data_IF_039204695046
#
_entry.id   IF_039204695046
#
_cell.length_a   1.000
_cell.length_b   1.000
_cell.length_c   1.000
_cell.angle_alpha   90.00
_cell.angle_beta   90.00
_cell.angle_gamma   90.00
#
_symmetry.space_group_name_H-M   'P 1'
#
loop_
_entity.id
_entity.type
_entity.pdbx_description
1 polymer ?
#
# COMPACT_ATOMS: atom_id res chain seq x y z
N UNK A 1 18.40 9.80 20.49
CA UNK A 1 16.99 9.72 20.75
C UNK A 1 16.44 8.71 21.45
N UNK A 2 15.85 8.90 22.96
CA UNK A 2 15.37 7.98 23.43
C UNK A 2 13.83 6.96 22.97
N UNK A 3 14.28 5.88 22.23
CA UNK A 3 13.42 5.27 21.89
C UNK A 3 11.99 5.22 22.46
N UNK A 4 10.79 5.59 21.48
CA UNK A 4 9.32 5.97 22.30
C UNK A 4 9.02 4.19 22.48
N UNK A 5 8.91 4.38 23.92
CA UNK A 5 8.45 2.71 24.01
C UNK A 5 6.84 2.93 24.13
N UNK A 6 6.04 2.30 22.93
CA UNK A 6 4.62 2.74 22.93
C UNK A 6 3.96 1.53 24.02
N UNK A 7 3.43 1.83 24.66
CA UNK A 7 2.38 1.47 25.27
C UNK A 7 2.05 -0.03 24.82
N UNK A 8 2.00 -1.08 25.24
CA UNK A 8 1.22 -2.74 24.80
C UNK A 8 -0.01 -2.71 24.65
N UNK A 9 -0.43 -1.25 25.53
CA UNK A 9 -2.15 -1.10 25.25
C UNK A 9 -2.66 -0.20 24.14
N UNK A 10 -1.44 0.18 23.09
CA UNK A 10 -1.91 1.14 22.16
C UNK A 10 -1.22 -0.01 20.73
N UNK A 11 -0.03 -0.33 20.84
CA UNK A 11 0.28 -1.43 20.13
C UNK A 11 0.29 -3.08 20.11
N UNK A 12 -0.07 -4.10 19.62
CA UNK A 12 -0.15 -5.25 19.83
C UNK A 12 0.74 -6.11 18.74
N UNK A 13 1.79 -6.86 18.64
CA UNK A 13 2.18 -7.37 17.56
C UNK A 13 2.05 -8.95 17.83
N UNK A 14 1.64 -9.80 16.80
CA UNK A 14 1.37 -11.03 16.79
C UNK A 14 2.68 -11.99 17.05
N UNK A 15 2.31 -12.77 18.21
CA UNK A 15 3.47 -13.71 18.50
C UNK A 15 4.23 -14.44 17.34
N UNK A 16 3.67 -14.52 15.92
CA UNK A 16 4.40 -14.54 14.02
C UNK A 16 5.47 -13.66 13.85
N UNK A 17 5.23 -12.28 14.44
CA UNK A 17 5.35 -11.10 13.70
C UNK A 17 6.92 -10.60 14.69
N UNK A 18 6.67 -11.21 16.03
CA UNK A 18 6.86 -10.96 17.35
C UNK A 18 8.55 -11.62 17.43
N UNK A 19 8.58 -13.13 16.72
CA UNK A 19 9.27 -14.18 16.10
C UNK A 19 9.92 -13.53 15.34
N UNK A 20 9.38 -13.25 14.46
CA UNK A 20 10.33 -13.08 13.07
C UNK A 20 10.98 -11.41 13.31
N UNK A 21 10.63 -10.74 14.17
CA UNK A 21 11.03 -9.12 14.28
C UNK A 21 12.69 -9.84 15.41
N UNK A 22 12.37 -10.93 16.45
CA UNK A 22 13.50 -11.21 17.42
C UNK A 22 13.97 -11.94 16.56
N UNK A 23 13.92 -12.96 15.46
CA UNK A 23 15.57 -13.76 15.33
C UNK A 23 15.50 -13.40 13.66
N UNK A 24 15.12 -12.03 13.62
CA UNK A 24 15.76 -11.33 12.58
C UNK A 24 15.50 -11.99 11.24
N UNK A 25 13.96 -12.60 10.96
CA UNK A 25 13.31 -12.91 9.74
C UNK A 25 12.51 -11.86 9.07
N UNK A 26 12.91 -11.99 7.80
CA UNK A 26 12.30 -11.19 6.81
C UNK A 26 10.76 -11.19 6.98
N UNK A 27 10.22 -9.27 7.56
CA UNK A 27 8.67 -9.47 7.89
C UNK A 27 7.76 -8.38 6.66
N UNK A 28 6.75 -8.66 6.13
CA UNK A 28 6.34 -7.81 5.11
C UNK A 28 4.88 -7.21 5.78
N UNK A 29 4.85 -5.91 5.71
CA UNK A 29 3.24 -5.02 5.97
C UNK A 29 2.30 -5.11 4.93
N UNK A 30 1.16 -5.42 5.46
CA UNK A 30 0.35 -5.50 4.67
C UNK A 30 -1.22 -4.20 4.98
N UNK A 31 -1.77 -3.74 4.48
CA UNK A 31 -2.50 -2.72 4.21
C UNK A 31 -4.43 -3.34 5.07
N UNK A 32 -5.21 -2.43 5.58
CA UNK A 32 -6.13 -3.13 5.51
C UNK A 32 -7.46 -2.04 4.82
N UNK A 33 -7.47 -1.31 4.69
CA UNK A 33 -8.28 -0.37 3.14
C UNK A 33 -8.79 -1.37 1.96
N UNK A 34 -7.57 -2.58 1.71
CA UNK A 34 -8.25 -3.13 0.30
C UNK A 34 -9.10 -4.64 0.94
N UNK A 35 -9.02 -4.61 2.24
CA UNK A 35 -10.32 -5.65 2.93
C UNK A 35 -11.64 -4.89 3.11
N UNK A 36 -11.66 -4.07 3.59
CA UNK A 36 -12.61 -3.47 4.27
C UNK A 36 -13.60 -2.48 3.00
N UNK A 37 -12.50 -2.07 2.51
CA UNK A 37 -13.09 -0.92 0.92
C UNK A 37 -12.53 -0.84 0.12
N UNK A 38 -12.12 -2.29 -0.89
CA UNK A 38 -11.52 -2.55 -1.67
C UNK A 38 -12.05 -3.52 -2.61
N UNK A 39 -12.91 -4.67 -1.85
CA UNK A 39 -13.75 -5.78 -2.15
C UNK A 39 -14.75 -6.06 -1.82
N UNK A 40 -15.94 -6.36 -2.35
CA UNK A 40 -17.18 -7.56 -1.30
C UNK A 40 -16.40 -8.74 -0.75
N UNK A 41 -16.68 -9.23 0.07
CA UNK A 41 -17.04 -9.79 1.25
C UNK A 41 -17.75 -10.96 0.45
N UNK A 42 -17.26 -12.26 0.58
CA UNK A 42 -16.22 -12.93 1.01
C UNK A 42 -14.51 -12.66 0.75
N UNK A 43 -14.70 -12.37 -0.90
CA UNK A 43 -13.62 -12.21 -1.59
C UNK A 43 -12.49 -11.60 -0.96
N UNK A 44 -12.68 -10.60 -0.32
CA UNK A 44 -11.55 -9.48 0.33
C UNK A 44 -11.11 -10.23 1.18
N UNK A 45 -11.73 -10.67 2.39
CA UNK A 45 -10.87 -11.58 3.49
C UNK A 45 -9.99 -12.48 2.47
N UNK A 46 -11.09 -13.68 2.30
CA UNK A 46 -10.24 -14.80 0.99
C UNK A 46 -8.76 -14.48 0.49
N UNK A 47 -8.73 -13.18 -0.30
CA UNK A 47 -7.72 -12.59 -1.22
C UNK A 47 -6.71 -11.90 0.37
N UNK A 48 -7.02 -11.28 1.27
CA UNK A 48 -6.04 -11.05 2.00
C UNK A 48 -5.39 -12.51 2.61
N UNK A 49 -5.93 -13.47 2.96
CA UNK A 49 -5.52 -14.37 3.59
C UNK A 49 -4.26 -15.42 2.75
N UNK A 50 -5.06 -15.16 1.46
CA UNK A 50 -4.03 -15.73 0.40
C UNK A 50 -2.45 -15.00 -0.04
N UNK A 51 -2.63 -13.50 -0.19
CA UNK A 51 -1.61 -12.88 -0.20
C UNK A 51 -0.54 -13.28 0.82
N UNK A 52 -1.35 -13.29 2.59
CA UNK A 52 -0.86 -13.91 3.43
C UNK A 52 0.23 -14.90 2.98
N UNK A 53 -0.67 -16.05 2.95
CA UNK A 53 -0.30 -17.59 2.38
C UNK A 53 0.54 -17.49 1.29
N UNK A 54 0.63 -16.07 0.00
CA UNK A 54 2.11 -16.00 -0.52
C UNK A 54 3.22 -15.49 -0.03
N UNK A 55 3.21 -14.52 0.69
CA UNK A 55 4.50 -13.94 1.96
C UNK A 55 4.65 -15.18 2.23
N UNK A 56 4.47 -15.91 3.04
CA UNK A 56 4.82 -17.37 3.94
C UNK A 56 5.20 -18.17 2.94
N UNK A 57 4.89 -18.66 1.68
CA UNK A 57 5.36 -19.50 0.22
C UNK A 57 7.00 -18.67 0.58
N UNK A 58 6.71 -17.55 0.06
CA UNK A 58 8.15 -17.13 -0.21
C UNK A 58 9.25 -16.55 1.18
N UNK A 59 8.98 -17.56 2.01
CA UNK A 59 9.95 -17.43 3.06
C UNK A 59 9.83 -16.24 3.53
N UNK A 60 8.81 -15.07 3.94
CA UNK A 60 8.65 -13.64 4.54
C UNK A 60 7.89 -14.03 5.58
N UNK A 61 7.41 -13.18 6.32
CA UNK A 61 6.24 -13.24 7.70
C UNK A 61 5.25 -11.78 7.14
N UNK A 62 4.33 -12.32 7.18
CA UNK A 62 3.15 -11.52 6.51
C UNK A 62 3.03 -10.63 7.90
N UNK A 63 2.00 -9.32 8.06
CA UNK A 63 1.94 -8.73 8.86
C UNK A 63 0.77 -7.71 8.28
N UNK A 64 -0.36 -8.37 8.11
CA UNK A 64 -1.42 -7.41 8.35
C UNK A 64 -2.04 -6.32 8.86
N UNK A 65 -2.01 -5.10 9.08
CA UNK A 65 -2.28 -4.01 10.32
C UNK A 65 -3.16 -3.48 9.96
N UNK A 66 -4.08 -3.37 10.97
CA UNK A 66 -5.56 -2.48 11.69
C UNK A 66 -5.07 -1.96 12.78
N UNK A 67 -6.56 -1.74 12.99
CA UNK A 67 -7.08 -1.04 14.50
C UNK A 67 -7.94 -1.76 14.77
N UNK A 68 -8.03 -2.17 15.86
CA UNK A 68 -8.99 -3.49 15.88
C UNK A 68 -9.47 -2.84 17.70
N UNK A 69 -10.79 -2.76 17.79
CA UNK A 69 -11.20 -2.01 19.25
C UNK A 69 -9.86 -1.02 20.09
N UNK A 70 -9.52 -0.20 18.80
CA UNK A 70 -8.71 1.00 19.24
C UNK A 70 -7.07 0.39 19.51
N UNK A 71 -6.67 -0.49 19.38
CA UNK A 71 -5.25 -0.81 19.31
C UNK A 71 -4.83 -1.02 17.92
N UNK A 72 -3.90 -0.62 17.87
CA UNK A 72 -3.01 -0.66 16.28
C UNK A 72 -2.68 -2.64 16.36
N UNK A 73 -2.61 -3.07 15.50
CA UNK A 73 -2.51 -4.26 15.51
C UNK A 73 -1.25 -4.67 14.21
N UNK A 74 -0.64 -5.34 14.78
CA UNK A 74 0.62 -5.92 13.46
C UNK A 74 0.74 -7.18 13.21
N UNK A 75 -0.07 -7.72 12.02
CA UNK A 75 -0.21 -9.27 12.26
C UNK A 75 -1.52 -9.63 12.70
N UNK A 76 -2.94 -9.80 11.60
CA UNK A 76 -4.13 -9.93 12.52
C UNK A 76 -4.39 -11.38 12.40
N UNK A 77 -5.36 -11.86 13.24
CA UNK A 77 -5.44 -13.45 13.20
C UNK A 77 -6.72 -13.33 11.66
N UNK A 78 -6.95 -14.88 11.61
CA UNK A 78 -7.76 -15.14 10.46
C UNK A 78 -8.99 -14.45 10.62
N UNK A 79 -9.67 -14.24 12.08
CA UNK A 79 -11.12 -14.39 12.47
C UNK A 79 -11.09 -12.23 12.72
N UNK A 80 -9.69 -11.76 12.90
CA UNK A 80 -10.04 -10.09 12.87
C UNK A 80 -10.20 -9.62 11.34
N UNK A 81 -9.24 -10.67 10.27
CA UNK A 81 -9.38 -10.23 8.99
C UNK A 81 -11.07 -10.47 8.04
N UNK A 82 -11.49 -11.74 8.88
CA UNK A 82 -12.96 -12.17 8.42
C UNK A 82 -13.90 -10.59 9.25
N UNK A 83 -13.73 -10.11 10.49
CA UNK A 83 -14.72 -9.22 10.94
C UNK A 83 -13.81 -7.79 10.39
N UNK A 84 -12.85 -7.62 10.00
CA UNK A 84 -12.70 -6.60 8.59
C UNK A 84 -13.88 -6.51 7.02
N UNK A 85 -13.35 -7.57 7.10
CA UNK A 85 -14.26 -8.05 5.87
C UNK A 85 -15.76 -8.25 5.46
N UNK A 86 -16.41 -8.38 6.63
CA UNK A 86 -17.59 -8.28 7.22
C UNK A 86 -17.95 -6.54 7.11
N UNK A 87 -17.30 -6.55 7.88
CA UNK A 87 -17.90 -5.11 8.36
C UNK A 87 -17.81 -4.10 7.45
N UNK A 88 -16.94 -4.52 6.27
CA UNK A 88 -16.53 -3.74 5.23
C UNK A 88 -16.74 -2.17 5.48
N UNK A 89 -17.37 -1.29 4.90
CA UNK A 89 -17.50 0.26 4.66
C UNK A 89 -17.75 0.28 6.17
N UNK A 90 -18.45 0.09 6.95
CA UNK A 90 -18.71 0.25 8.33
C UNK A 90 -17.84 0.66 9.11
N UNK A 91 -16.06 -0.04 9.03
CA UNK A 91 -15.11 0.05 9.25
C UNK A 91 -14.22 1.73 8.66
N UNK A 92 -14.08 2.15 9.79
CA UNK A 92 -13.45 3.40 9.83
C UNK A 92 -12.80 3.26 8.71
N UNK A 93 -12.36 4.52 7.73
CA UNK A 93 -11.06 3.92 6.88
C UNK A 93 -10.32 5.39 7.80
N UNK A 94 -8.33 4.60 7.87
CA UNK A 94 -8.15 5.73 8.91
C UNK A 94 -6.66 6.08 7.94
N UNK A 95 -5.93 6.85 8.33
CA UNK A 95 -4.79 7.80 7.51
C UNK A 95 -4.65 8.20 9.00
N UNK A 96 -3.13 9.09 8.35
CA UNK A 96 -2.46 9.54 9.32
C UNK A 96 -3.22 10.48 10.19
N UNK A 97 -4.15 11.67 9.80
CA UNK A 97 -4.72 12.46 10.59
C UNK A 97 -5.85 11.91 11.34
N UNK A 98 -6.27 10.61 11.18
CA UNK A 98 -7.51 9.76 11.59
C UNK A 98 -7.48 9.01 13.26
N UNK A 99 -5.77 8.47 12.75
CA UNK A 99 -5.16 7.13 13.47
C UNK A 99 -5.59 7.49 15.10
N UNK A 100 -5.12 9.28 15.45
CA UNK A 100 -5.27 9.48 17.25
C UNK A 100 -6.55 8.66 17.26
N UNK A 101 -8.02 9.48 17.13
CA UNK A 101 -9.16 9.48 17.00
C UNK A 101 -9.69 8.53 16.69
N UNK A 102 -9.51 7.27 15.97
CA UNK A 102 -9.91 5.78 15.95
C UNK A 102 -9.54 5.03 17.46
N UNK A 103 -8.23 5.43 17.86
CA UNK A 103 -7.31 4.68 18.90
C UNK A 103 -7.96 4.97 20.20
N UNK A 104 -8.04 6.53 20.38
CA UNK A 104 -8.41 6.95 21.52
C UNK A 104 -10.32 6.35 21.48
N UNK A 105 -11.11 6.60 20.71
CA UNK A 105 -12.69 6.13 20.56
C UNK A 105 -12.26 4.73 20.94
N UNK A 106 -11.42 3.70 20.96
CA UNK A 106 -11.86 2.38 20.98
C UNK A 106 -12.55 1.70 19.31
N UNK A 107 -12.50 2.04 18.79
CA UNK A 107 -13.15 1.65 17.52
C UNK A 107 -12.34 0.75 16.51
N UNK A 108 -12.64 0.49 15.26
CA UNK A 108 -12.24 -0.25 14.13
C UNK A 108 -11.88 0.41 13.50
N UNK A 109 -10.63 0.23 12.78
CA UNK A 109 -9.98 1.08 11.50
C UNK A 109 -9.15 -0.06 10.77
N UNK A 110 -9.78 0.53 9.70
CA UNK A 110 -8.71 -0.11 8.75
C UNK A 110 -7.64 0.86 8.17
N UNK A 111 -6.68 0.45 7.79
CA UNK A 111 -5.65 1.02 7.46
C UNK A 111 -4.97 1.33 6.20
N UNK A 112 -4.47 3.03 5.56
CA UNK A 112 -4.34 3.20 4.46
C UNK A 112 -2.93 2.69 4.15
N UNK A 113 -2.52 3.41 3.04
CA UNK A 113 -0.71 3.28 3.15
C UNK A 113 -0.25 3.70 4.07
N UNK A 114 -0.37 5.30 4.47
CA UNK A 114 0.17 6.38 5.25
C UNK A 114 -0.22 5.46 6.44
N UNK A 115 -1.12 5.34 7.07
CA UNK A 115 -1.09 4.52 8.71
C UNK A 115 -0.72 3.33 8.55
N UNK A 116 -0.48 2.43 7.47
CA UNK A 116 0.20 1.27 7.47
C UNK A 116 1.87 1.21 7.77
N UNK A 117 2.33 2.67 6.94
CA UNK A 117 3.82 2.60 6.96
C UNK A 117 4.09 3.45 8.29
N UNK A 118 2.78 4.08 9.16
CA UNK A 118 3.11 4.63 10.54
C UNK A 118 3.58 3.28 11.34
N UNK A 119 2.43 2.15 10.90
CA UNK A 119 2.30 1.43 12.30
C UNK A 119 3.50 0.04 11.79
N UNK A 120 3.46 -0.25 11.06
CA UNK A 120 4.85 -0.94 10.24
C UNK A 120 6.09 -0.27 10.76
N UNK A 121 6.34 1.02 11.29
CA UNK A 121 7.68 1.94 11.26
C UNK A 121 7.87 1.32 12.76
N UNK A 122 6.65 1.86 13.61
CA UNK A 122 6.58 1.66 15.25
C UNK A 122 7.14 -0.38 15.38
N UNK A 123 6.47 -0.87 14.71
CA UNK A 123 6.96 -1.96 14.80
C UNK A 123 8.45 -3.14 14.13
N UNK A 124 8.83 -1.92 13.96
CA UNK A 124 9.99 -2.10 13.37
C UNK A 124 10.33 -2.99 11.60
N UNK A 125 9.07 -2.80 11.29
CA UNK A 125 8.77 -3.41 9.48
C UNK A 125 9.47 -2.79 8.89
N UNK A 126 10.27 -3.02 7.71
CA UNK A 126 11.17 -2.41 6.78
C UNK A 126 10.09 -2.18 5.05
N UNK A 127 9.63 -3.13 5.04
CA UNK A 127 9.11 -3.48 3.96
C UNK A 127 7.75 -3.42 3.93
N UNK A 128 6.46 -2.82 2.69
CA UNK A 128 5.19 -2.84 2.70
C UNK A 128 4.87 -3.25 1.81
N UNK A 129 3.75 -4.10 1.26
CA UNK A 129 2.81 -4.47 0.01
C UNK A 129 1.92 -4.06 -0.19
N UNK A 130 1.26 -3.53 -1.19
CA UNK A 130 0.25 -2.99 -1.61
C UNK A 130 -0.42 -3.16 -2.80
N UNK A 131 -1.47 -2.34 -2.99
CA UNK A 131 -2.15 -2.47 -4.80
C UNK A 131 -1.11 -1.66 -5.43
N UNK A 132 -1.89 -0.17 -5.00
CA UNK A 132 -0.96 1.02 -5.57
C UNK A 132 -0.90 1.80 -4.46
N UNK A 133 -0.07 3.00 -4.38
CA UNK A 133 -0.53 4.27 -3.57
C UNK A 133 -1.41 5.00 -4.07
N UNK A 134 -1.53 5.57 -3.20
CA UNK A 134 -2.54 7.47 -3.15
C UNK A 134 -1.32 7.99 -3.80
N UNK A 135 -1.94 9.37 -4.22
CA UNK A 135 -1.14 10.29 -5.49
C UNK A 135 -1.56 11.62 -5.31
N UNK A 136 -1.42 12.20 -6.30
CA UNK A 136 -2.34 14.00 -6.17
C UNK A 136 -3.31 13.22 -7.13
N UNK A 137 -4.74 14.04 -6.71
CA UNK A 137 -5.44 13.65 -7.53
C UNK A 137 -5.61 14.61 -8.81
N UNK A 138 -6.99 13.82 -9.84
CA UNK A 138 -6.67 14.66 -10.92
C UNK A 138 -7.47 16.22 -10.46
N UNK A 139 -7.06 17.76 -11.20
CA UNK A 139 -7.66 18.40 -10.87
C UNK A 139 -7.42 19.01 -9.68
N UNK A 140 -6.00 18.65 -8.91
CA UNK A 140 -6.11 18.88 -7.24
C UNK A 140 -5.09 20.26 -7.39
N UNK A 141 -4.92 20.90 -8.78
CA UNK A 141 -4.77 22.24 -9.10
C UNK A 141 -5.67 23.34 -8.45
N UNK A 142 -6.97 22.55 -8.41
CA UNK A 142 -7.99 23.63 -7.82
C UNK A 142 -8.92 23.46 -6.49
N UNK A 143 -8.37 21.97 -6.04
CA UNK A 143 -9.19 21.18 -4.90
C UNK A 143 -7.92 20.85 -3.51
N UNK A 144 -6.59 20.80 -3.95
CA UNK A 144 -5.54 20.64 -3.20
C UNK A 144 -5.83 19.09 -2.52
N UNK A 145 -6.56 18.04 -3.35
CA UNK A 145 -6.43 16.68 -3.03
C UNK A 145 -5.44 15.72 -3.18
N UNK A 146 -4.95 15.79 -2.21
CA UNK A 146 -3.61 15.19 -2.19
C UNK A 146 -3.42 14.16 -0.96
N UNK A 147 -3.53 12.66 -1.64
CA UNK A 147 -3.17 11.64 -0.94
C UNK A 147 -2.35 12.00 0.50
N UNK A 148 -2.38 11.65 1.88
CA UNK A 148 -1.70 11.89 3.00
C UNK A 148 -0.03 10.99 2.83
N UNK A 149 -0.44 9.54 1.76
CA UNK A 149 0.70 8.74 1.35
C UNK A 149 1.31 9.19 1.21
N UNK A 150 1.87 9.90 0.40
CA UNK A 150 2.91 10.73 -0.39
C UNK A 150 3.70 11.87 0.71
N UNK A 151 3.14 12.18 1.85
CA UNK A 151 3.76 12.73 3.28
C UNK A 151 4.19 11.94 3.60
N UNK A 152 3.40 11.14 4.20
CA UNK A 152 4.09 9.61 4.80
C UNK A 152 5.13 8.88 3.90
N UNK A 153 5.55 8.43 2.95
CA UNK A 153 6.59 8.09 2.39
C UNK A 153 8.08 9.21 2.03
N UNK A 154 7.45 10.70 2.27
CA UNK A 154 8.55 11.36 2.33
C UNK A 154 9.16 11.52 3.87
N UNK A 155 8.35 10.77 5.11
CA UNK A 155 8.81 10.87 6.72
C UNK A 155 8.97 9.86 7.00
N UNK A 156 8.25 8.24 6.74
CA UNK A 156 8.42 7.29 7.26
C UNK A 156 9.49 6.07 6.25
N UNK A 157 10.90 5.87 7.37
CA UNK A 157 11.61 4.47 6.68
C UNK A 157 11.11 3.03 6.62
N UNK A 158 9.89 3.17 5.87
CA UNK A 158 9.48 1.99 5.13
C UNK A 158 9.50 1.72 3.64
N UNK A 159 9.79 0.95 2.88
CA UNK A 159 9.72 0.61 1.33
C UNK A 159 8.36 -0.01 1.23
N UNK A 160 7.68 0.91 -0.27
CA UNK A 160 6.53 0.54 -0.03
C UNK A 160 6.31 -0.09 -1.50
N UNK A 161 6.25 -1.73 -1.92
CA UNK A 161 6.27 -2.32 -3.37
C UNK A 161 4.71 -2.25 -3.81
N UNK A 162 4.24 -1.91 -4.75
CA UNK A 162 2.92 -1.32 -5.23
C UNK A 162 3.16 -1.10 -6.62
N UNK A 163 1.89 -1.42 -7.79
CA UNK A 163 1.96 -1.34 -9.07
C UNK A 163 1.76 0.42 -9.77
N UNK A 164 2.74 1.19 -8.67
CA UNK A 164 2.73 2.63 -9.01
C UNK A 164 1.77 3.35 -8.15
N UNK A 165 0.97 4.48 -9.12
CA UNK A 165 0.42 5.05 -8.10
C UNK A 165 -1.57 4.73 -8.78
N UNK A 166 -2.39 4.70 -7.70
CA UNK A 166 -3.74 3.95 -8.36
C UNK A 166 -4.36 4.83 -10.08
N UNK A 167 -4.38 4.29 -10.95
CA UNK A 167 -4.81 4.79 -12.27
C UNK A 167 -6.01 6.12 -12.07
N UNK A 168 -6.39 5.97 -11.18
CA UNK A 168 -7.48 7.27 -11.46
C UNK A 168 -7.25 8.63 -10.47
N UNK A 169 -5.74 8.16 -10.25
CA UNK A 169 -4.85 9.38 -9.85
C UNK A 169 -4.29 10.67 -11.07
N UNK A 170 -3.68 11.72 -11.12
CA UNK A 170 -2.86 12.30 -11.66
C UNK A 170 -1.48 11.87 -11.87
N UNK A 171 -1.03 10.85 -12.87
CA UNK A 171 0.12 10.06 -12.22
C UNK A 171 1.64 11.51 -12.85
N UNK A 172 1.71 11.74 -13.54
CA UNK A 172 2.80 13.09 -13.65
C UNK A 172 2.62 14.37 -12.17
N UNK A 173 1.43 14.52 -11.80
CA UNK A 173 1.68 15.38 -10.80
C UNK A 173 2.44 14.67 -9.98
N UNK A 174 1.84 13.35 -9.44
CA UNK A 174 2.15 12.48 -8.30
C UNK A 174 3.92 12.63 -8.45
N UNK A 175 4.47 12.26 -9.34
CA UNK A 175 5.72 12.03 -9.79
C UNK A 175 6.45 13.41 -8.98
N UNK A 176 5.90 14.47 -9.61
CA UNK A 176 6.76 15.22 -9.40
C UNK A 176 6.84 15.94 -7.91
N UNK A 177 5.61 15.59 -7.35
CA UNK A 177 5.28 16.04 -5.75
C UNK A 177 6.48 14.63 -4.92
N UNK A 178 6.45 13.41 -5.55
CA UNK A 178 7.40 12.24 -5.06
C UNK A 178 8.89 13.13 -4.97
N UNK A 179 9.23 13.45 -6.41
CA UNK A 179 10.54 14.30 -6.47
C UNK A 179 10.71 15.54 -5.39
N UNK A 180 10.23 16.25 -5.42
CA UNK A 180 9.91 17.31 -4.10
C UNK A 180 10.18 16.83 -3.18
N UNK A 181 9.38 15.98 -2.73
CA UNK A 181 10.11 15.59 -1.01
C UNK A 181 11.19 14.52 -1.15
N UNK A 182 11.68 14.16 -2.12
CA UNK A 182 13.28 13.48 -2.24
C UNK A 182 12.51 11.59 -1.98
N UNK A 183 11.59 11.39 -2.17
CA UNK A 183 10.96 10.61 -2.51
C UNK A 183 11.57 9.62 -3.83
N UNK A 184 12.09 8.22 -3.52
CA UNK A 184 12.89 7.61 -5.19
C UNK A 184 11.37 7.30 -5.12
N UNK A 185 11.54 6.86 -6.76
CA UNK A 185 10.61 5.86 -7.19
C UNK A 185 11.77 5.39 -8.16
N UNK A 186 11.13 4.21 -7.75
CA UNK A 186 12.01 3.16 -8.36
C UNK A 186 11.06 1.91 -9.28
N UNK A 187 11.54 1.76 -10.51
CA UNK A 187 11.21 1.02 -11.26
C UNK A 187 11.88 -0.47 -11.25
N UNK A 188 10.81 -1.42 -10.91
CA UNK A 188 11.31 -3.08 -11.10
C UNK A 188 11.79 -3.22 -11.95
N UNK A 189 12.17 -3.46 -13.08
CA UNK A 189 13.27 -4.06 -14.02
C UNK A 189 11.87 -3.31 -15.27
N UNK A 190 11.77 -2.10 -15.16
CA UNK A 190 11.19 -0.86 -16.04
C UNK A 190 11.67 0.45 -15.83
N UNK A 191 11.83 0.82 -16.68
CA UNK A 191 11.50 2.53 -17.15
C UNK A 191 10.63 3.46 -17.22
N UNK A 192 9.59 2.62 -17.64
CA UNK A 192 8.04 3.15 -17.61
C UNK A 192 7.54 3.41 -16.37
N UNK A 193 6.90 4.59 -15.76
CA UNK A 193 6.18 4.06 -14.73
C UNK A 193 4.85 3.55 -14.84
N UNK A 194 4.38 2.21 -14.06
CA UNK A 194 3.75 1.34 -14.52
C UNK A 194 2.05 2.51 -13.79
N UNK A 195 0.91 2.34 -14.35
CA UNK A 195 -0.22 3.14 -14.14
C UNK A 195 -1.25 2.27 -13.22
N UNK A 196 -0.61 0.98 -12.00
CA UNK A 196 -1.73 0.05 -12.01
C UNK A 196 -2.40 -0.89 -12.79
N UNK A 197 -3.08 -0.44 -13.22
CA UNK A 197 -3.80 -1.83 -14.30
C UNK A 197 -2.84 -1.73 -15.86
N UNK A 198 -2.17 -0.95 -15.92
CA UNK A 198 -1.35 -1.31 -17.16
C UNK A 198 0.29 -1.12 -16.72
N UNK A 199 1.00 -1.68 -17.87
CA UNK A 199 2.39 -2.38 -17.35
C UNK A 199 3.19 -0.87 -17.52
N UNK A 200 2.72 -0.08 -18.44
CA UNK A 200 3.79 1.41 -18.59
C UNK A 200 2.75 2.69 -18.57
N UNK A 201 2.66 4.17 -18.30
CA UNK A 201 2.40 4.90 -18.61
C UNK A 201 3.44 6.01 -19.07
N UNK A 202 3.26 7.13 -20.14
CA UNK A 202 3.85 8.12 -20.65
C UNK A 202 4.73 8.79 -20.05
N UNK A 203 5.13 8.50 -18.32
CA UNK A 203 5.82 8.92 -17.12
C UNK A 203 7.04 8.01 -17.01
N UNK A 204 8.53 8.62 -16.55
CA UNK A 204 9.53 7.14 -15.92
C UNK A 204 9.37 7.51 -14.90
N UNK A 205 10.47 6.50 -14.63
CA UNK A 205 10.55 6.27 -12.98
C UNK A 205 11.84 7.39 -12.73
N UNK A 206 12.36 7.22 -11.14
CA UNK A 206 13.16 8.11 -11.12
C UNK A 206 14.44 7.24 -11.28
N UNK A 207 14.75 6.12 -11.45
CA UNK A 207 15.53 5.39 -11.86
C UNK A 207 15.21 3.83 -11.72
N UNK A 208 15.89 2.96 -13.03
CA UNK A 208 15.20 1.35 -13.06
C UNK A 208 16.52 0.66 -12.16
N UNK A 209 16.05 0.02 -11.30
CA UNK A 209 16.57 -1.53 -10.67
C UNK A 209 16.26 -2.89 -10.83
N UNK A 210 16.51 -3.93 -11.01
CA UNK A 210 17.02 -5.03 -11.89
C UNK A 210 16.53 -5.72 -10.85
N UNK A 211 16.83 -5.95 -9.38
CA UNK A 211 17.16 -6.86 -8.59
C UNK A 211 16.38 -6.38 -7.55
N UNK A 212 16.18 -7.45 -6.64
CA UNK A 212 15.25 -7.03 -4.80
C UNK A 212 16.87 -7.10 -4.12
N UNK A 213 18.30 -7.55 -4.88
CA UNK A 213 19.41 -7.16 -4.03
C UNK A 213 19.83 -5.85 -4.54
N UNK A 214 19.75 -5.28 -5.06
CA UNK A 214 20.14 -3.78 -5.92
C UNK A 214 18.86 -2.64 -4.78
N UNK A 215 17.80 -3.24 -5.04
CA UNK A 215 16.75 -2.61 -4.17
C UNK A 215 16.88 -2.41 -2.41
N UNK A 216 17.34 -3.22 -1.89
CA UNK A 216 17.62 -3.90 -0.51
C UNK A 216 19.29 -2.88 -0.26
N UNK A 217 20.21 -2.90 -1.09
CA UNK A 217 21.31 -2.43 -1.08
C UNK A 217 20.67 -0.29 -1.00
N UNK A 218 19.99 -0.17 -1.68
CA UNK A 218 19.47 1.54 -2.29
C UNK A 218 18.76 1.98 -0.54
N UNK A 219 17.93 0.99 -0.13
CA UNK A 219 17.46 1.33 1.18
C UNK A 219 18.19 1.02 2.50
N UNK A 220 19.40 0.69 2.37
CA UNK A 220 20.27 0.29 3.60
C UNK A 220 21.33 1.97 3.32
N UNK A 221 21.86 2.11 1.82
CA UNK A 221 22.69 3.35 2.15
C UNK A 221 21.92 4.31 2.29
N UNK A 222 20.57 4.67 1.81
CA UNK A 222 19.63 5.76 2.10
C UNK A 222 19.35 6.12 3.76
N UNK A 223 19.13 4.57 4.21
CA UNK A 223 19.08 5.25 5.88
C UNK A 223 20.02 5.38 6.79
N UNK A 224 21.17 4.57 6.79
CA UNK A 224 22.50 4.47 7.16
C UNK A 224 23.41 5.69 6.77
N UNK A 225 22.95 6.14 5.68
CA UNK A 225 23.26 8.00 5.71
C UNK A 225 22.14 9.01 6.38
N UNK A 226 21.32 8.73 7.14
CA UNK A 226 20.26 9.66 7.67
C UNK A 226 19.19 10.15 6.92
N UNK A 227 19.21 9.84 5.63
CA UNK A 227 18.21 10.01 4.79
C UNK A 227 16.91 9.45 5.29
N UNK A 228 15.80 10.55 6.20
CA UNK A 228 14.83 9.25 6.37
C UNK A 228 14.00 9.37 5.04
N UNK A 229 12.61 9.12 5.65
CA UNK A 229 11.73 8.70 4.49
C UNK A 229 11.79 7.01 4.10
N UNK A 230 10.72 6.94 2.96
CA UNK A 230 10.85 5.81 2.23
C UNK A 230 11.12 6.03 0.83
N UNK A 231 10.88 4.65 0.28
CA UNK A 231 11.14 4.11 -1.51
C UNK A 231 10.09 3.79 -1.86
N UNK A 232 9.50 4.02 -3.24
CA UNK A 232 8.86 3.40 -3.88
C UNK A 232 9.10 2.31 -4.78
N UNK A 233 8.62 1.04 -4.81
CA UNK A 233 9.04 0.38 -5.87
C UNK A 233 7.81 0.17 -6.70
N UNK A 234 7.47 0.41 -8.19
CA UNK A 234 6.95 0.79 -8.97
C UNK A 234 6.97 -0.84 -9.26
N UNK A 235 6.37 -1.45 -9.70
CA UNK A 235 6.32 -3.20 -10.30
C UNK A 235 5.32 -3.30 -11.08
N UNK A 236 5.64 -3.42 -12.26
CA UNK A 236 4.56 -3.52 -13.12
C UNK A 236 3.71 -4.87 -13.29
N UNK A 237 2.39 -4.71 -13.50
CA UNK A 237 1.39 -5.59 -13.10
C UNK A 237 2.01 -7.52 -13.90
N UNK A 238 1.85 -8.38 -13.88
CA UNK A 238 1.96 -9.35 -14.81
C UNK A 238 0.87 -9.03 -15.90
N UNK A 239 2.02 -9.46 -17.19
CA UNK A 239 1.43 -9.23 -18.64
C UNK A 239 0.03 -10.13 -18.88
N UNK A 240 -0.03 -10.81 -18.32
CA UNK A 240 -1.38 -11.58 -19.02
C UNK A 240 -2.98 -10.90 -17.79
N UNK A 241 -2.65 -10.27 -17.08
CA UNK A 241 -3.27 -9.33 -15.96
C UNK A 241 -3.07 -8.00 -16.17
N UNK A 242 -2.92 -7.63 -17.49
CA UNK A 242 -2.08 -6.14 -17.54
C UNK A 242 -4.20 -5.80 -18.24
N UNK A 243 -4.17 -4.82 -18.17
CA UNK A 243 -5.89 -4.20 -19.05
C UNK A 243 -5.62 -3.48 -20.38
N UNK A 244 -5.99 -3.49 -21.62
CA UNK A 244 -5.74 -2.66 -22.81
C UNK A 244 -6.02 -0.93 -21.78
N UNK A 245 -5.16 -0.59 -22.49
CA UNK A 245 -4.64 1.17 -22.37
C UNK A 245 -6.31 1.79 -22.10
N UNK A 246 -6.65 1.82 -23.56
CA UNK A 246 -7.76 2.34 -23.98
C UNK A 246 -9.07 2.17 -23.58
N UNK A 247 -9.15 0.95 -23.11
CA UNK A 247 -10.24 0.65 -22.39
C UNK A 247 -10.21 1.02 -20.77
N UNK A 248 -9.15 0.93 -19.95
CA UNK A 248 -9.06 0.82 -19.01
C UNK A 248 -9.02 2.75 -19.15
N UNK A 249 -8.50 3.11 -19.59
CA UNK A 249 -8.20 4.76 -19.42
C UNK A 249 -9.79 5.63 -19.52
N UNK A 250 -10.70 4.79 -20.82
CA UNK A 250 -12.22 5.11 -21.13
C UNK A 250 -13.09 4.71 -19.43
N UNK A 251 -12.88 3.65 -19.00
CA UNK A 251 -13.81 3.61 -18.12
C UNK A 251 -13.43 4.55 -16.76
N UNK A 252 -12.45 4.76 -16.70
CA UNK A 252 -11.28 5.78 -15.64
C UNK A 252 -12.06 7.10 -15.77
N UNK A 253 -12.07 7.55 -17.41
CA UNK A 253 -12.53 8.77 -17.47
C UNK A 253 -14.31 8.76 -17.07
N UNK A 254 -14.72 7.81 -17.26
CA UNK A 254 -16.46 7.55 -16.81
C UNK A 254 -16.70 7.73 -15.81
N UNK A 255 -15.77 7.41 -14.83
CA UNK A 255 -15.56 7.07 -12.99
C UNK A 255 -15.54 8.63 -12.49
N UNK A 256 -14.39 8.99 -12.97
CA UNK A 256 -14.35 10.23 -12.32
C UNK A 256 -15.60 11.59 -13.08
N UNK A 257 -16.06 11.11 -14.28
CA UNK A 257 -17.04 12.61 -14.50
C UNK A 257 -18.22 11.83 -14.09
N UNK A 258 -18.84 10.78 -13.35
CA UNK A 258 -19.43 10.09 -12.51
C UNK A 258 -19.32 10.72 -11.35
N UNK A 259 -18.04 11.09 -10.43
CA UNK A 259 -17.61 10.95 -9.61
C UNK A 259 -18.08 12.60 -8.98
N UNK A 260 -17.97 13.36 -10.05
CA UNK A 260 -17.74 14.75 -10.54
C UNK A 260 -19.33 14.83 -10.44
N UNK A 261 -20.48 14.52 -11.41
CA UNK A 261 -21.26 14.86 -10.73
C UNK A 261 -22.45 14.38 -9.58
N UNK A 262 -21.92 13.62 -8.98
CA UNK A 262 -22.29 12.88 -7.52
C UNK A 262 -21.90 13.97 -6.73
N UNK A 263 -20.51 14.75 -6.79
CA UNK A 263 -20.14 15.37 -5.62
C UNK A 263 -20.00 14.20 -4.58
N UNK A 264 -19.21 13.09 -4.88
CA UNK A 264 -18.07 12.81 -4.59
C UNK A 264 -16.43 13.23 -4.21
N UNK A 265 -16.05 13.68 -2.83
CA UNK A 265 -14.86 13.81 -2.97
C UNK A 265 -14.28 13.38 -1.54
N UNK A 266 -12.87 13.40 -1.22
CA UNK A 266 -12.15 13.26 0.04
C UNK A 266 -11.91 11.81 0.00
N UNK A 267 -12.76 11.20 1.36
CA UNK A 267 -12.26 9.93 1.48
C UNK A 267 -13.25 8.53 0.90
N UNK A 268 -14.38 8.89 -0.07
CA UNK A 268 -14.79 8.20 -0.34
C UNK A 268 -14.71 8.54 -1.87
N UNK A 269 -14.06 9.08 -2.16
CA UNK A 269 -13.11 9.18 -3.94
C UNK A 269 -12.93 8.00 -4.44
N UNK A 270 -12.05 7.32 -3.64
CA UNK A 270 -10.79 6.12 -4.16
C UNK A 270 -12.16 4.58 -4.18
N UNK A 271 -12.48 4.80 -3.33
CA UNK A 271 -13.75 3.70 -3.09
C UNK A 271 -14.46 3.67 -4.15
N UNK A 272 -15.28 4.85 -4.33
CA UNK A 272 -16.49 5.17 -5.55
C UNK A 272 -15.44 5.09 -6.85
N UNK A 273 -14.66 5.42 -7.19
CA UNK A 273 -14.20 5.29 -8.55
C UNK A 273 -13.41 3.77 -9.10
N UNK A 274 -12.76 3.38 -7.63
CA UNK A 274 -12.38 1.56 -8.18
C UNK A 274 -13.31 0.72 -8.05
N UNK A 275 -14.45 1.15 -7.41
CA UNK A 275 -15.96 0.52 -7.61
C UNK A 275 -16.65 0.47 -8.41
N UNK A 276 -16.90 1.50 -9.22
CA UNK A 276 -17.39 1.76 -10.83
C UNK A 276 -16.49 1.76 -11.62
N UNK A 277 -14.78 1.59 -11.77
CA UNK A 277 -14.56 1.31 -12.90
C UNK A 277 -14.55 -0.34 -12.85
N UNK A 278 -15.08 -0.87 -11.66
CA UNK A 278 -14.70 -2.73 -11.52
C UNK A 278 -16.39 -3.15 -12.34
N UNK A 279 -17.13 -2.22 -12.35
CA UNK A 279 -18.34 -2.34 -12.85
C UNK A 279 -18.33 -1.80 -14.50
N UNK A 280 -17.97 -0.89 -14.68
CA UNK A 280 -17.33 -0.63 -16.32
C UNK A 280 -17.12 -1.45 -16.74
N UNK A 281 -16.00 -2.21 -16.62
CA UNK A 281 -14.87 -3.56 -16.95
C UNK A 281 -15.65 -4.52 -16.52
N UNK A 282 -16.64 -4.69 -16.19
CA UNK A 282 -17.12 -6.18 -16.15
C UNK A 282 -16.85 -7.05 -14.78
N UNK A 283 -15.83 -6.69 -13.92
CA UNK A 283 -14.98 -6.49 -13.12
C UNK A 283 -13.78 -7.93 -13.19
N UNK A 284 -13.17 -7.41 -14.43
CA UNK A 284 -11.48 -7.66 -15.15
C UNK A 284 -10.47 -6.44 -14.32
N UNK A 285 -11.05 -5.40 -14.12
CA UNK A 285 -9.74 -4.55 -13.49
C UNK A 285 -10.18 -5.19 -11.66
N UNK A 286 -10.99 -5.21 -11.23
CA UNK A 286 -10.78 -6.43 -9.91
C UNK A 286 -9.69 -7.55 -10.12
N UNK A 287 -9.69 -8.49 -10.98
CA UNK A 287 -9.36 -9.66 -10.75
C UNK A 287 -7.79 -8.69 -11.38
N UNK A 288 -7.85 -7.67 -11.92
CA UNK A 288 -6.37 -7.32 -12.26
C UNK A 288 -5.71 -7.19 -10.78
N UNK A 289 -6.01 -5.76 -10.08
CA UNK A 289 -5.72 -5.65 -8.73
C UNK A 289 -5.35 -6.76 -7.74
N UNK A 290 -6.55 -8.10 -7.93
CA UNK A 290 -6.12 -9.00 -6.97
C UNK A 290 -4.66 -9.58 -7.80
N UNK A 291 -4.37 -9.67 -9.08
CA UNK A 291 -3.11 -10.52 -9.19
C UNK A 291 -1.97 -9.05 -9.02
N UNK A 292 -2.30 -8.23 -8.91
CA UNK A 292 -1.24 -6.92 -8.72
C UNK A 292 -0.40 -7.30 -7.54
N UNK A 293 -1.62 -7.26 -6.36
CA UNK A 293 -1.30 -7.33 -4.73
C UNK A 293 -0.48 -8.69 -4.89
N UNK A 294 -0.41 -9.76 -5.54
CA UNK A 294 -0.03 -10.83 -5.12
C UNK A 294 1.62 -10.70 -5.81
N UNK A 295 1.61 -10.32 -7.05
CA UNK A 295 2.95 -9.77 -7.72
C UNK A 295 3.64 -9.14 -6.86
N UNK A 296 3.34 -7.71 -5.82
CA UNK A 296 4.16 -6.90 -5.52
C UNK A 296 4.27 -7.40 -3.68
N UNK A 297 3.35 -8.46 -3.59
CA UNK A 297 3.28 -9.24 -2.16
C UNK A 297 4.71 -10.60 -2.31
N UNK A 298 5.09 -10.87 -3.73
CA UNK A 298 6.30 -11.85 -3.87
C UNK A 298 7.51 -10.86 -4.15
N UNK A 299 7.73 -9.79 -4.84
CA UNK A 299 8.76 -8.80 -5.12
C UNK A 299 9.07 -8.35 -3.26
N UNK A 300 8.25 -7.85 -2.78
CA UNK A 300 8.63 -7.42 -1.38
C UNK A 300 8.93 -8.20 -0.34
N UNK A 301 8.51 -9.39 -0.39
CA UNK A 301 9.25 -10.65 0.29
C UNK A 301 10.41 -11.27 -0.49
N UNK A 302 11.00 -10.94 -1.40
CA UNK A 302 12.33 -11.08 -1.87
C UNK A 302 13.33 -9.34 -1.35
N UNK A 303 12.53 -8.75 -1.47
CA UNK A 303 13.75 -7.48 -0.79
C UNK A 303 13.56 -6.87 0.30
N UNK A 304 12.81 -8.01 1.47
CA UNK A 304 12.79 -8.27 2.83
C UNK A 304 13.80 -9.21 2.82
N UNK A 305 14.14 -10.22 2.32
CA UNK A 305 14.86 -11.27 2.94
C UNK A 305 16.27 -10.60 1.96
N UNK A 306 16.65 -9.92 1.26
CA UNK A 306 17.75 -8.98 0.90
C UNK A 306 18.32 -8.21 1.55
N UNK A 307 17.39 -8.05 1.97
CA UNK A 307 17.15 -6.29 3.08
C UNK A 307 17.88 -7.25 4.48
N UNK A 308 16.96 -7.81 4.85
CA UNK A 308 17.45 -8.75 6.42
C UNK A 308 18.64 -8.94 6.48
N UNK A 309 19.56 -9.63 5.28
CA UNK A 309 20.70 -10.30 4.93
C UNK A 309 22.04 -9.53 5.10
N UNK A 310 21.29 -8.36 4.24
CA UNK A 310 22.53 -7.33 4.80
C UNK A 310 22.43 -5.85 5.74
N UNK A 311 21.41 -6.56 6.71
CA UNK A 311 21.30 -5.55 7.96
C UNK A 311 21.62 -6.75 9.12
N UNK A 312 21.95 -7.70 8.62
CA UNK A 312 22.14 -9.09 10.13
C UNK A 312 23.96 -8.89 10.13
#
# INVERSE_FOLDING_TARGET
MSELKISPELLQISPEVQDALKNKKPGVALESTIISHGMPFPQNAQTAIEVEETIRKQGAVPATIAIIGGVMKVGLSKDEIELLGREGHNVTKVSRRDLPFVVAAGKNGATTVASTMIIAALAGIKVFATGGIGGVHRGAEHTFDISADLQELANTNVTVVCAGAKSILDLGLTTEYLETFGVPLIGYQTKALPAFFCRTSPFEVSIRLDSATEIARAMAVKWQTGLNGGLVVANPIPEQFAMPEESINAAIDQAVAEAEEQGVIGKESTPFLLARVAELTGGDSLKSNIQLVFNNAILASEIAKEYQRLAG
#
